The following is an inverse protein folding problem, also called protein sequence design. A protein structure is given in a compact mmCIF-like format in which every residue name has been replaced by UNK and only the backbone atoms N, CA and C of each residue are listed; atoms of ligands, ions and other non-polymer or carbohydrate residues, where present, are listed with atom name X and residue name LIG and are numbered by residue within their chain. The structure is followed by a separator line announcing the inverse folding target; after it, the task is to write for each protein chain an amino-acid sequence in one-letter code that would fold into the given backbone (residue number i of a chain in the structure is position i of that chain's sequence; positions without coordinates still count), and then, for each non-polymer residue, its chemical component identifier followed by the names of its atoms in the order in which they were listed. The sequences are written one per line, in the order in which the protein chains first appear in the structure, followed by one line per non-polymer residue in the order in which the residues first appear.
data_IF_062991254900
#
_entry.id   IF_062991254900
#
_cell.length_a   1.000
_cell.length_b   1.000
_cell.length_c   1.000
_cell.angle_alpha   90.00
_cell.angle_beta   90.00
_cell.angle_gamma   90.00
#
_symmetry.space_group_name_H-M   'P 1'
#
loop_
_entity.id
_entity.type
_entity.pdbx_description
1 polymer ?
#
# COMPACT_ATOMS: atom_id res chain seq x y z
N UNK A 1 -6.76 -17.70 -10.33
CA UNK A 1 -6.87 -16.52 -11.05
C UNK A 1 -5.35 -16.80 -10.55
N UNK A 2 -4.01 -16.50 -12.10
CA UNK A 2 -3.20 -16.55 -12.04
C UNK A 2 -2.50 -14.92 -11.55
N UNK A 3 -1.77 -14.97 -10.61
CA UNK A 3 -1.28 -13.53 -9.67
C UNK A 3 -1.02 -13.17 -10.93
N UNK A 4 -0.88 -11.80 -11.62
CA UNK A 4 -0.48 -11.06 -12.50
C UNK A 4 0.81 -10.42 -12.45
N UNK A 5 1.97 -11.37 -12.39
CA UNK A 5 3.78 -10.33 -11.65
C UNK A 5 3.19 -8.94 -11.86
N UNK A 6 3.47 -8.58 -10.47
CA UNK A 6 3.15 -7.18 -10.73
C UNK A 6 5.21 -6.72 -11.04
N UNK A 7 5.31 -6.43 -12.00
CA UNK A 7 6.49 -5.62 -11.92
C UNK A 7 6.78 -4.45 -11.30
N UNK A 8 7.69 -4.42 -10.58
CA UNK A 8 8.03 -3.20 -9.96
C UNK A 8 8.13 -2.00 -10.52
N UNK A 9 7.64 -0.89 -10.34
CA UNK A 9 7.21 0.18 -10.62
C UNK A 9 7.05 1.44 -9.41
N UNK A 10 7.67 2.13 -9.78
CA UNK A 10 7.40 3.81 -8.99
C UNK A 10 6.22 3.78 -8.63
N UNK A 11 5.50 3.64 -7.05
CA UNK A 11 4.46 4.02 -6.44
C UNK A 11 3.41 4.98 -7.53
N UNK A 12 4.19 6.26 -7.80
CA UNK A 12 3.18 7.13 -8.38
C UNK A 12 3.11 6.39 -10.21
N UNK A 13 3.55 5.53 -10.78
CA UNK A 13 3.26 4.56 -11.67
C UNK A 13 2.92 3.88 -11.77
N UNK A 14 2.25 2.86 -10.45
CA UNK A 14 1.80 1.72 -10.09
C UNK A 14 -0.14 1.76 -10.22
N UNK A 15 -0.61 0.60 -10.86
CA UNK A 15 -1.83 0.54 -11.06
C UNK A 15 -1.76 -0.68 -10.58
N UNK A 16 -3.14 -1.41 -9.59
CA UNK A 16 -3.39 -2.36 -8.96
C UNK A 16 -4.61 -2.65 -9.64
N UNK A 17 -4.81 -4.35 -9.56
CA UNK A 17 -6.17 -4.73 -9.32
C UNK A 17 -7.36 -4.61 -8.53
N UNK A 18 -8.44 -4.20 -9.10
CA UNK A 18 -9.48 -4.03 -8.33
C UNK A 18 -9.45 -4.48 -7.06
N UNK A 19 -9.20 -5.70 -6.44
CA UNK A 19 -9.52 -6.65 -5.63
C UNK A 19 -7.91 -6.49 -5.17
N UNK A 20 -6.90 -5.67 -5.02
CA UNK A 20 -6.06 -5.56 -4.40
C UNK A 20 -5.26 -4.08 -4.01
N UNK A 21 -6.67 -3.14 -4.70
CA UNK A 21 -6.03 -1.68 -4.20
C UNK A 21 -6.32 -1.33 -3.12
N UNK A 22 -7.34 -2.05 -1.94
CA UNK A 22 -7.85 -1.71 -1.19
C UNK A 22 -9.16 -0.83 -0.61
N UNK A 23 -9.43 -0.19 -1.78
CA UNK A 23 -10.76 0.50 -1.59
C UNK A 23 -11.90 -0.68 -1.09
N UNK A 24 -12.33 -1.37 -0.84
CA UNK A 24 -12.87 -2.45 -0.36
C UNK A 24 -12.06 -2.93 0.91
N UNK A 25 -11.07 -2.57 1.15
CA UNK A 25 -10.48 -3.31 2.56
C UNK A 25 -11.14 -3.52 3.76
N UNK A 26 -11.01 -4.65 4.14
CA UNK A 26 -11.83 -4.76 5.25
C UNK A 26 -11.49 -4.12 6.64
N UNK A 27 -10.18 -3.79 6.86
CA UNK A 27 -9.37 -2.96 8.13
C UNK A 27 -9.50 -1.69 7.71
N UNK A 28 -10.44 -1.30 6.77
CA UNK A 28 -10.63 0.41 6.57
C UNK A 28 -11.92 1.03 7.65
N UNK A 29 -11.70 2.15 8.22
CA UNK A 29 -12.29 2.76 8.90
C UNK A 29 -13.28 3.28 8.42
N UNK A 30 -14.33 2.48 9.10
CA UNK A 30 -16.18 2.87 9.25
C UNK A 30 -16.77 4.12 9.28
N UNK A 31 -16.09 4.88 9.89
CA UNK A 31 -16.22 6.46 10.02
C UNK A 31 -15.47 7.42 9.88
N UNK A 32 -15.14 8.44 10.41
CA UNK A 32 -14.36 9.52 10.15
C UNK A 32 -13.11 9.06 9.46
N UNK A 33 -12.81 9.45 8.38
CA UNK A 33 -11.56 9.28 7.88
C UNK A 33 -10.06 10.09 8.65
N UNK A 34 -8.98 9.95 9.13
CA UNK A 34 -8.24 10.95 9.51
C UNK A 34 -7.35 11.68 8.28
N UNK A 35 -7.41 10.69 6.45
CA UNK A 35 -6.37 11.25 5.70
C UNK A 35 -7.60 10.96 4.65
N UNK A 36 -7.64 11.66 3.79
CA UNK A 36 -8.51 11.74 2.69
C UNK A 36 -7.75 10.33 1.48
N UNK A 37 -7.70 9.25 2.31
CA UNK A 37 -6.89 8.51 1.09
C UNK A 37 -8.04 7.71 0.76
N UNK A 38 -8.78 6.92 -0.81
CA UNK A 38 -9.70 6.54 -1.07
C UNK A 38 -9.23 5.08 -1.81
N UNK A 39 -7.87 4.74 -1.59
CA UNK A 39 -7.44 3.41 -2.22
C UNK A 39 -6.10 3.48 -1.01
N UNK A 40 -5.10 2.30 -1.32
CA UNK A 40 -3.79 2.52 -0.10
C UNK A 40 -2.83 2.62 -0.91
N UNK A 41 -2.61 3.08 -2.05
CA UNK A 41 -1.66 3.89 -2.93
C UNK A 41 -1.50 5.62 -2.42
N UNK A 42 -2.70 6.23 -2.32
CA UNK A 42 -3.21 6.69 -1.47
C UNK A 42 -2.79 7.22 -0.20
N UNK A 43 -3.30 6.23 0.44
CA UNK A 43 -2.65 6.26 2.11
C UNK A 43 -1.03 6.26 2.05
N UNK A 44 -0.85 5.64 1.25
CA UNK A 44 1.04 5.35 0.98
C UNK A 44 1.95 7.02 0.43
N UNK A 45 1.18 7.85 0.02
CA UNK A 45 1.24 9.01 -0.47
C UNK A 45 1.01 9.87 0.54
N UNK A 46 -0.19 9.64 1.27
CA UNK A 46 -0.44 10.65 2.26
C UNK A 46 0.80 10.53 3.36
N UNK A 47 0.84 9.06 3.74
CA UNK A 47 2.16 8.86 4.74
C UNK A 47 3.48 9.17 4.54
N UNK A 48 3.99 9.16 3.25
CA UNK A 48 5.32 9.65 2.77
C UNK A 48 5.02 11.04 2.68
N UNK A 49 4.65 12.04 2.14
CA UNK A 49 4.13 13.59 2.45
C UNK A 49 4.15 13.68 3.92
N UNK A 50 4.10 12.54 4.40
CA UNK A 50 4.47 13.35 6.33
C UNK A 50 5.38 12.94 6.81
N UNK A 51 5.79 11.91 6.38
CA UNK A 51 7.07 11.52 7.21
C UNK A 51 8.29 11.95 6.59
N UNK A 52 8.53 12.56 4.91
CA UNK A 52 9.27 12.44 4.47
C UNK A 52 9.94 14.36 4.59
N UNK A 53 10.79 14.49 5.16
CA UNK A 53 11.19 16.01 5.56
C UNK A 53 12.45 16.21 4.38
N UNK A 54 13.10 15.32 3.71
CA UNK A 54 14.45 15.55 2.52
C UNK A 54 13.78 14.36 1.32
N UNK A 55 14.78 15.04 0.92
CA UNK A 55 14.45 14.12 -1.07
C UNK A 55 14.85 12.36 -0.96
N UNK A 56 15.99 12.82 -0.32
CA UNK A 56 16.69 11.21 0.76
C UNK A 56 15.90 10.42 1.25
N UNK A 57 15.05 10.88 2.75
CA UNK A 57 14.49 10.52 3.17
C UNK A 57 12.93 9.88 2.30
N UNK A 58 12.62 10.67 1.30
CA UNK A 58 11.64 10.62 0.47
C UNK A 58 12.14 9.06 -0.05
N UNK A 59 13.12 9.24 -0.88
CA UNK A 59 13.37 7.78 -1.78
C UNK A 59 13.47 6.47 -1.03
N UNK A 60 13.80 6.38 0.38
CA UNK A 60 14.31 5.75 0.91
C UNK A 60 12.75 5.17 1.75
N UNK A 61 11.52 6.25 1.94
CA UNK A 61 10.81 5.41 2.58
C UNK A 61 9.89 4.96 1.16
N UNK A 62 9.96 5.51 0.08
CA UNK A 62 8.87 5.13 -0.99
C UNK A 62 9.61 3.85 -1.84
N UNK A 63 11.16 3.78 -1.47
CA UNK A 63 11.13 2.21 -1.82
C UNK A 63 11.00 1.00 -0.93
N UNK A 64 10.62 1.47 0.45
CA UNK A 64 10.60 0.40 1.14
C UNK A 64 8.83 0.05 1.70
N UNK A 65 8.00 1.56 0.97
CA UNK A 65 6.55 1.21 0.84
C UNK A 65 6.34 0.51 -0.29
N UNK A 66 7.29 0.68 -1.52
CA UNK A 66 6.82 -0.23 -2.66
C UNK A 66 7.69 -1.77 -2.42
N UNK A 67 8.40 -1.86 -1.69
CA UNK A 67 8.56 -3.22 -1.24
C UNK A 67 7.91 -3.81 -0.24
N UNK A 68 7.11 -3.47 0.60
CA UNK A 68 6.20 -3.87 1.61
C UNK A 68 5.07 -3.99 0.56
N UNK A 69 4.87 -2.95 -0.63
CA UNK A 69 3.73 -3.77 -1.21
C UNK A 69 3.23 -4.85 -2.39
N UNK A 70 4.24 -4.78 -3.20
CA UNK A 70 4.68 -6.11 -3.82
C UNK A 70 4.79 -7.53 -2.49
N UNK A 71 5.59 -7.22 -1.05
CA UNK A 71 5.46 -8.42 -0.67
C UNK A 71 3.45 -8.75 0.18
N UNK A 72 2.86 -7.64 0.37
CA UNK A 72 1.73 -7.81 0.38
C UNK A 72 0.77 -8.68 -0.55
N UNK A 73 1.37 -8.48 -1.55
CA UNK A 73 0.26 -8.65 -3.01
C UNK A 73 1.06 -10.44 -3.43
N UNK A 74 2.25 -10.45 -3.43
CA UNK A 74 3.40 -11.55 -4.17
C UNK A 74 2.72 -12.55 -2.69
N UNK A 75 3.25 -12.33 -1.80
CA UNK A 75 3.06 -13.21 -0.59
C UNK A 75 1.92 -13.61 0.04
N UNK A 76 0.82 -12.60 0.30
CA UNK A 76 -0.19 -12.45 0.76
C UNK A 76 -1.49 -12.29 -0.13
N UNK A 77 -1.36 -11.60 -0.87
CA UNK A 77 -2.49 -11.95 -1.69
C UNK A 77 -3.78 -10.66 -1.40
N UNK A 78 -3.44 -10.12 -0.93
CA UNK A 78 -4.16 -9.11 -0.11
C UNK A 78 -3.48 -7.84 0.28
N UNK A 79 -4.69 -6.79 -0.19
CA UNK A 79 -4.64 -5.40 -0.02
C UNK A 79 -4.12 -4.81 1.75
N UNK A 80 -3.25 -4.07 1.53
CA UNK A 80 -2.51 -3.24 2.99
C UNK A 80 -4.09 -2.71 3.99
N UNK A 81 -4.95 -2.56 3.45
CA UNK A 81 -6.26 -2.15 3.90
C UNK A 81 -6.89 -3.50 4.72
N UNK A 82 -6.38 -4.69 4.19
CA UNK A 82 -7.50 -6.05 4.74
C UNK A 82 -6.10 -6.52 5.39
N UNK A 83 -5.16 -6.18 5.90
CA UNK A 83 -4.28 -6.71 6.55
C UNK A 83 -4.35 -6.48 8.13
N UNK A 84 -4.30 -8.04 8.78
CA UNK A 84 -4.46 -8.39 10.17
C UNK A 84 -2.92 -8.31 11.12
N UNK A 85 -3.31 -8.04 12.46
CA UNK A 85 -1.89 -8.16 12.80
C UNK A 85 -0.82 -9.67 12.44
N UNK A 86 -2.32 -10.98 12.24
CA UNK A 86 -1.83 -12.09 12.11
C UNK A 86 -0.57 -12.41 11.06
N UNK A 87 -1.01 -11.76 10.18
CA UNK A 87 -0.84 -11.48 8.29
C UNK A 87 0.60 -10.75 8.69
N UNK A 88 1.30 -10.06 9.71
CA UNK A 88 2.87 -9.69 10.06
C UNK A 88 3.49 -11.08 10.69
N UNK A 89 2.62 -11.60 11.26
CA UNK A 89 3.55 -12.93 12.01
C UNK A 89 4.29 -13.82 11.52
N UNK A 90 4.38 -14.47 10.53
CA UNK A 90 5.18 -14.74 9.24
C UNK A 90 6.76 -15.00 9.60
#
# INVERSE_FOLDING_TARGET
MGTALITPRPLDKLALPDDLDGRNGTNRAIGRRQIGAYDDLDAFSAWLARVASTKNAFDNYRKDTELLLVCLIVQLSKPLSSLTHEDLLL
#
